data_IF_245965829399
#
_entry.id   IF_245965829399
#
_cell.length_a   1.000
_cell.length_b   1.000
_cell.length_c   1.000
_cell.angle_alpha   90.00
_cell.angle_beta   90.00
_cell.angle_gamma   90.00
#
_symmetry.space_group_name_H-M   'P 1'
#
loop_
_entity.id
_entity.type
_entity.pdbx_description
1 polymer ?
#
# COMPACT_ATOMS: atom_id res chain seq x y z
N UNK A 1 -24.86 31.75 38.46
CA UNK A 1 -24.67 32.45 39.34
C UNK A 1 -24.72 31.86 40.96
N UNK A 2 -23.31 32.09 41.26
CA UNK A 2 -22.74 31.94 42.33
C UNK A 2 -23.68 32.02 43.23
N UNK A 3 -24.13 31.15 44.28
CA UNK A 3 -25.38 31.28 45.36
C UNK A 3 -24.57 32.33 46.31
N UNK A 4 -24.55 33.73 45.89
CA UNK A 4 -24.21 34.43 47.01
C UNK A 4 -22.56 34.26 47.90
N UNK A 5 -21.75 33.25 47.25
CA UNK A 5 -20.44 33.53 47.12
C UNK A 5 -19.64 34.96 46.35
N UNK A 6 -18.80 35.12 47.30
CA UNK A 6 -17.55 36.69 47.20
C UNK A 6 -16.26 35.95 46.82
N UNK A 7 -15.67 36.14 45.34
CA UNK A 7 -14.14 36.11 45.35
C UNK A 7 -13.64 37.28 45.54
N UNK A 8 -12.54 37.05 46.32
CA UNK A 8 -11.98 38.32 46.71
C UNK A 8 -10.34 37.85 46.39
N UNK A 9 -9.53 39.20 46.16
CA UNK A 9 -8.21 39.31 45.98
C UNK A 9 -7.42 39.14 47.82
N UNK A 10 -6.30 39.45 47.60
CA UNK A 10 -5.75 39.13 48.65
C UNK A 10 -5.62 40.62 49.82
N UNK A 11 -5.75 41.75 48.93
CA UNK A 11 -6.86 43.20 49.61
C UNK A 11 -8.46 43.07 49.92
N UNK A 12 -8.73 41.94 49.70
CA UNK A 12 -10.29 41.62 50.12
C UNK A 12 -11.18 42.48 49.27
N UNK A 13 -10.63 42.80 47.91
CA UNK A 13 -11.60 43.31 47.14
C UNK A 13 -12.40 42.34 46.19
N UNK A 14 -13.59 42.30 45.55
CA UNK A 14 -14.78 41.60 45.49
C UNK A 14 -14.18 41.57 44.12
N UNK A 15 -14.38 40.56 43.31
CA UNK A 15 -14.15 40.18 41.89
C UNK A 15 -15.67 40.52 40.85
N UNK A 16 -15.51 41.24 39.79
CA UNK A 16 -16.45 40.91 39.17
C UNK A 16 -17.16 39.57 38.62
N UNK A 17 -18.05 39.24 39.25
CA UNK A 17 -18.69 37.84 38.93
C UNK A 17 -19.58 38.52 37.62
N UNK A 18 -20.27 39.19 37.04
CA UNK A 18 -21.23 39.40 36.08
C UNK A 18 -20.49 38.53 34.74
N UNK A 19 -20.82 37.35 33.88
CA UNK A 19 -20.83 36.85 32.59
C UNK A 19 -20.94 38.00 32.13
N UNK A 20 -20.24 38.38 30.61
CA UNK A 20 -20.39 38.78 29.60
C UNK A 20 -21.67 38.49 28.65
N UNK A 21 -22.55 39.31 28.74
CA UNK A 21 -24.20 38.72 27.54
C UNK A 21 -23.74 37.76 26.07
N UNK A 22 -24.00 37.05 25.99
CA UNK A 22 -24.16 35.81 25.12
C UNK A 22 -23.80 37.04 23.47
N UNK A 23 -22.99 37.09 23.08
CA UNK A 23 -22.23 37.85 21.56
C UNK A 23 -21.81 38.70 22.37
N UNK A 24 -21.62 39.16 23.28
CA UNK A 24 -20.77 40.37 23.54
C UNK A 24 -19.43 39.96 23.78
N UNK A 25 -18.18 40.93 23.86
CA UNK A 25 -16.82 40.43 23.75
C UNK A 25 -16.14 40.39 24.87
N UNK A 26 -15.59 39.21 24.96
CA UNK A 26 -15.50 38.50 26.02
C UNK A 26 -16.41 37.23 26.88
N UNK A 27 -17.22 37.07 26.23
CA UNK A 27 -18.40 35.94 25.72
C UNK A 27 -18.18 35.06 25.04
N UNK A 28 -17.98 33.63 25.25
CA UNK A 28 -18.08 32.46 24.35
C UNK A 28 -18.88 32.66 23.13
N UNK A 29 -19.99 33.55 23.20
CA UNK A 29 -21.07 33.54 21.96
C UNK A 29 -20.61 34.55 21.59
N UNK A 30 -19.52 35.63 21.78
CA UNK A 30 -18.82 36.75 20.67
C UNK A 30 -17.70 35.77 19.62
N UNK A 31 -17.49 34.41 20.45
CA UNK A 31 -16.23 33.61 19.73
C UNK A 31 -17.28 33.13 18.43
N UNK A 32 -16.91 33.88 17.23
CA UNK A 32 -18.24 33.50 15.97
C UNK A 32 -18.27 32.16 15.41
N UNK A 33 -17.13 31.39 15.80
CA UNK A 33 -17.05 30.10 15.21
C UNK A 33 -16.55 28.75 16.20
N UNK A 34 -17.40 28.75 17.09
CA UNK A 34 -16.49 27.38 17.84
C UNK A 34 -17.26 26.37 16.84
N UNK A 35 -16.41 25.81 15.93
CA UNK A 35 -16.44 24.54 15.44
C UNK A 35 -15.94 23.45 15.47
N UNK A 36 -17.14 22.66 15.78
CA UNK A 36 -16.81 21.53 16.34
C UNK A 36 -16.42 20.52 15.56
N UNK A 37 -15.43 19.82 14.70
CA UNK A 37 -15.50 19.16 13.91
C UNK A 37 -15.33 17.39 14.65
N UNK A 38 -16.60 16.57 14.17
CA UNK A 38 -16.85 15.39 14.44
C UNK A 38 -16.66 14.25 13.54
N UNK A 39 -16.14 14.74 12.31
CA UNK A 39 -15.28 13.85 11.16
C UNK A 39 -14.74 13.26 11.06
N UNK A 40 -14.13 11.91 11.41
CA UNK A 40 -13.07 11.10 11.55
C UNK A 40 -12.56 11.00 9.92
N UNK A 41 -10.91 11.32 10.07
CA UNK A 41 -10.45 10.53 8.33
C UNK A 41 -10.96 9.16 8.22
N UNK A 42 -11.23 8.81 7.15
CA UNK A 42 -11.98 7.56 6.40
C UNK A 42 -10.58 7.02 5.03
N UNK A 43 -10.38 5.71 4.65
CA UNK A 43 -9.89 5.40 4.19
C UNK A 43 -10.64 4.83 2.90
N UNK A 44 -10.03 5.86 1.63
CA UNK A 44 -10.44 6.53 0.61
C UNK A 44 -10.10 5.32 -0.56
N UNK A 45 -8.97 4.78 -0.70
CA UNK A 45 -8.02 3.72 -1.02
C UNK A 45 -7.25 3.34 -0.93
N UNK A 46 -6.54 1.94 -1.51
CA UNK A 46 -4.88 1.27 -1.32
C UNK A 46 -4.20 0.79 -2.10
N UNK A 47 -3.88 1.67 -2.90
CA UNK A 47 -3.17 1.16 -4.50
C UNK A 47 -1.42 0.66 -3.97
N UNK A 48 -1.66 -0.63 -4.50
CA UNK A 48 -0.36 -1.05 -4.71
C UNK A 48 0.78 -1.17 -5.76
N UNK A 49 2.44 -0.73 -5.52
CA UNK A 49 2.97 -0.67 -6.67
C UNK A 49 3.40 -1.77 -7.30
N UNK A 50 3.54 -1.49 -8.59
CA UNK A 50 3.60 -2.48 -9.74
C UNK A 50 4.90 -4.14 -9.23
N UNK A 51 5.78 -3.65 -8.34
CA UNK A 51 6.81 -4.12 -7.90
C UNK A 51 6.64 -5.04 -6.66
N UNK A 52 5.49 -4.77 -5.88
CA UNK A 52 4.94 -4.54 -4.81
C UNK A 52 5.86 -4.04 -3.60
N UNK A 53 6.12 -3.26 -4.04
CA UNK A 53 7.29 -2.76 -3.13
C UNK A 53 7.05 -1.49 -1.85
N UNK A 54 5.55 -1.50 -2.33
CA UNK A 54 4.99 -0.66 -1.20
C UNK A 54 3.21 -0.27 -1.61
N UNK A 55 2.71 -0.32 -0.64
CA UNK A 55 0.96 0.58 -0.74
C UNK A 55 0.45 1.63 -0.64
N UNK A 56 0.26 2.82 -1.33
CA UNK A 56 -0.24 3.60 -1.09
C UNK A 56 -1.58 3.97 -0.42
N UNK A 57 -1.61 4.89 0.65
CA UNK A 57 -3.28 4.24 1.43
C UNK A 57 -3.27 6.13 1.55
N UNK A 58 -4.96 5.78 1.06
CA UNK A 58 -5.14 7.52 0.42
C UNK A 58 -6.32 7.46 1.64
N UNK A 59 -6.51 8.59 2.14
CA UNK A 59 -7.41 8.78 3.31
C UNK A 59 -8.05 10.35 3.15
N UNK A 60 -9.25 10.41 3.43
CA UNK A 60 -10.24 11.42 3.00
C UNK A 60 -9.68 12.91 3.46
N UNK A 61 -8.81 13.18 3.79
CA UNK A 61 -8.16 14.04 4.74
C UNK A 61 -6.77 13.83 5.34
N UNK A 62 -6.02 15.02 5.56
CA UNK A 62 -4.41 14.81 6.22
C UNK A 62 -4.62 14.35 7.58
N UNK A 63 -3.74 13.05 7.75
CA UNK A 63 -3.62 12.51 8.77
C UNK A 63 -2.43 12.79 9.85
N UNK A 64 -2.56 12.72 11.12
CA UNK A 64 -1.75 12.87 12.12
C UNK A 64 -1.14 12.10 12.92
N UNK A 65 -0.60 11.75 14.11
CA UNK A 65 -0.48 10.60 14.92
C UNK A 65 -0.84 11.02 16.11
N UNK A 66 -1.28 12.38 16.38
CA UNK A 66 -1.97 12.76 17.71
C UNK A 66 -2.64 13.13 17.67
N UNK A 67 -3.75 13.54 18.43
CA UNK A 67 -5.27 13.35 18.39
C UNK A 67 -5.19 15.67 18.51
N UNK A 68 -4.06 16.17 18.64
CA UNK A 68 -3.01 17.50 18.60
C UNK A 68 -3.10 18.02 17.16
N UNK A 69 -3.50 17.00 15.77
CA UNK A 69 -3.66 17.78 14.51
C UNK A 69 -1.61 17.48 14.62
N UNK A 70 -0.71 16.72 15.26
CA UNK A 70 0.76 17.42 15.25
C UNK A 70 1.49 15.83 15.09
N UNK A 71 2.23 15.70 14.47
CA UNK A 71 3.17 14.54 14.42
C UNK A 71 2.93 13.64 13.26
N UNK A 72 3.89 12.81 13.01
CA UNK A 72 3.74 12.19 11.57
C UNK A 72 3.10 10.70 11.75
N UNK A 73 2.36 10.33 11.25
CA UNK A 73 2.06 8.79 11.19
C UNK A 73 3.60 7.84 11.29
N UNK A 74 3.51 6.58 11.83
CA UNK A 74 4.48 5.76 11.76
C UNK A 74 3.93 4.27 11.30
N UNK A 75 4.86 3.37 11.20
CA UNK A 75 4.69 2.63 10.49
C UNK A 75 3.61 1.24 11.62
N UNK A 76 3.59 1.57 13.07
CA UNK A 76 2.82 0.85 14.08
C UNK A 76 1.34 1.59 13.96
N UNK A 77 0.86 2.48 13.17
CA UNK A 77 0.01 3.12 13.26
C UNK A 77 -1.48 2.51 12.24
N UNK A 78 -0.30 1.30 11.85
CA UNK A 78 -0.90 0.63 10.38
C UNK A 78 -0.75 -1.08 11.01
N UNK A 79 -1.59 -1.84 10.76
CA UNK A 79 -1.84 -2.82 10.75
C UNK A 79 -2.26 -3.99 9.43
N UNK A 80 -1.11 -4.84 9.02
CA UNK A 80 -1.08 -5.24 7.37
C UNK A 80 -1.73 -6.69 7.76
N UNK A 81 -2.35 -7.28 7.11
CA UNK A 81 -3.27 -7.78 7.05
C UNK A 81 -2.64 -9.15 5.68
N UNK A 82 -2.27 -9.91 5.84
CA UNK A 82 -1.55 -10.38 4.92
C UNK A 82 -2.03 -11.75 4.63
N UNK A 83 -2.81 -12.70 3.21
CA UNK A 83 -3.39 -13.85 2.68
C UNK A 83 -2.93 -14.33 1.88
N UNK A 84 -2.20 -15.50 2.24
CA UNK A 84 -1.42 -16.39 1.16
C UNK A 84 -1.98 -16.41 -0.24
N UNK A 85 -4.07 -16.91 0.16
CA UNK A 85 -4.34 -17.68 -0.73
C UNK A 85 -3.97 -18.82 -1.84
N UNK A 86 -2.97 -19.50 -0.68
CA UNK A 86 -2.28 -20.73 -1.62
C UNK A 86 -1.29 -19.88 -3.34
N UNK A 87 -0.54 -19.04 -2.65
CA UNK A 87 0.20 -17.96 -3.10
C UNK A 87 2.21 -18.76 -2.49
N UNK A 88 2.76 -17.98 -3.80
CA UNK A 88 4.26 -18.26 -3.10
C UNK A 88 4.44 -17.20 -2.57
N UNK A 89 4.47 -16.35 -1.69
CA UNK A 89 4.60 -15.41 -1.04
C UNK A 89 4.08 -16.20 0.41
N UNK A 90 5.29 -15.78 1.86
CA UNK A 90 4.73 -17.11 2.91
C UNK A 90 4.43 -15.30 3.66
N UNK A 91 4.77 -14.29 3.40
CA UNK A 91 4.54 -12.91 4.85
C UNK A 91 4.39 -11.78 4.21
N UNK A 92 3.93 -10.88 4.70
CA UNK A 92 3.75 -9.23 4.02
C UNK A 92 3.73 -8.43 5.79
N UNK A 93 4.58 -7.69 5.85
CA UNK A 93 4.35 -6.70 6.96
C UNK A 93 4.56 -5.19 6.46
N UNK A 94 4.49 -4.04 6.95
CA UNK A 94 4.70 -2.51 6.82
C UNK A 94 6.11 -2.17 7.54
N UNK A 95 7.45 -2.12 6.55
CA UNK A 95 8.67 -1.88 7.25
C UNK A 95 8.89 -0.56 7.41
N UNK A 96 8.37 0.38 6.88
CA UNK A 96 8.32 1.76 7.15
C UNK A 96 7.37 2.35 6.49
N UNK A 97 6.87 4.10 6.57
CA UNK A 97 5.86 4.83 5.86
C UNK A 97 6.66 5.84 5.88
N UNK A 98 6.33 6.86 4.41
CA UNK A 98 6.66 7.81 4.01
C UNK A 98 5.75 8.39 3.16
N UNK A 99 6.08 9.32 2.34
CA UNK A 99 5.08 10.13 1.66
C UNK A 99 5.18 9.64 0.52
N UNK A 100 4.55 10.08 -0.65
CA UNK A 100 4.62 9.41 -1.83
C UNK A 100 5.75 9.76 -2.57
N UNK A 101 6.76 10.69 -2.38
CA UNK A 101 7.83 10.52 -3.08
C UNK A 101 9.41 9.88 -2.46
N UNK A 102 8.53 9.14 -1.00
CA UNK A 102 9.33 7.90 -0.10
C UNK A 102 10.61 9.13 0.42
N UNK A 103 10.01 10.40 0.77
CA UNK A 103 10.68 11.04 1.88
C UNK A 103 9.76 10.74 3.22
N UNK A 104 10.28 10.92 4.20
CA UNK A 104 9.64 11.79 5.83
C UNK A 104 8.04 12.45 5.48
N UNK A 105 7.56 11.71 6.91
CA UNK A 105 6.21 12.35 6.59
C UNK A 105 6.31 13.83 7.42
N UNK A 106 5.51 14.62 7.36
CA UNK A 106 5.90 15.82 8.10
C UNK A 106 4.25 15.58 9.38
N UNK A 107 3.31 15.03 8.70
CA UNK A 107 2.00 15.18 9.24
C UNK A 107 0.87 16.18 8.31
N UNK A 108 -0.54 15.78 8.23
CA UNK A 108 -1.42 16.13 7.60
C UNK A 108 -1.09 15.97 6.11
N UNK A 109 -0.40 14.33 5.64
CA UNK A 109 -0.54 14.32 4.46
C UNK A 109 -1.57 13.25 4.31
N UNK A 110 -2.43 13.34 3.39
CA UNK A 110 -3.45 12.38 2.79
C UNK A 110 -3.43 11.31 2.49
N UNK A 111 -2.14 11.29 2.01
CA UNK A 111 -1.62 9.70 1.31
C UNK A 111 -0.38 9.22 1.94
N UNK A 112 -0.77 8.27 2.50
CA UNK A 112 0.68 7.20 3.35
C UNK A 112 1.15 6.43 2.32
N UNK A 113 2.62 6.56 1.62
CA UNK A 113 2.96 5.07 1.40
C UNK A 113 3.35 4.43 2.31
N UNK A 114 2.63 2.74 2.14
CA UNK A 114 3.18 2.15 3.12
C UNK A 114 4.59 0.88 2.76
N UNK A 115 5.62 1.20 3.06
CA UNK A 115 6.73 0.16 2.28
C UNK A 115 6.48 -1.38 2.63
N UNK A 116 6.42 -2.19 1.89
CA UNK A 116 6.27 -3.33 2.05
C UNK A 116 7.46 -4.04 2.43
N UNK A 117 7.29 -5.39 3.28
CA UNK A 117 8.70 -6.13 3.56
C UNK A 117 7.68 -7.77 2.90
N UNK A 118 8.36 -8.34 1.89
CA UNK A 118 7.27 -9.33 1.46
C UNK A 118 8.24 -10.61 1.76
N UNK A 119 7.81 -12.01 2.38
CA UNK A 119 8.64 -12.77 1.99
C UNK A 119 8.12 -14.03 1.58
N UNK A 120 9.57 -13.96 0.63
CA UNK A 120 9.19 -15.00 -1.00
C UNK A 120 8.93 -14.16 -1.69
N UNK A 121 8.48 -14.67 -3.20
CA UNK A 121 8.18 -14.39 -4.38
C UNK A 121 6.61 -13.95 -4.83
N UNK A 122 5.76 -12.48 -4.92
CA UNK A 122 4.55 -13.18 -4.98
C UNK A 122 3.77 -13.50 -6.46
N UNK A 123 3.16 -14.75 -6.15
CA UNK A 123 2.53 -15.07 -7.35
C UNK A 123 0.97 -14.87 -8.28
N UNK A 124 0.61 -13.21 -7.54
CA UNK A 124 -0.31 -12.83 -8.38
C UNK A 124 -1.67 -13.32 -7.28
N UNK A 125 -1.31 -14.18 -6.59
CA UNK A 125 -2.98 -15.03 -5.85
C UNK A 125 -2.97 -14.02 -4.48
N UNK A 126 -1.71 -13.47 -3.76
CA UNK A 126 -1.53 -13.02 -2.74
C UNK A 126 -2.23 -11.44 -2.17
N UNK A 127 -2.83 -11.43 -0.97
CA UNK A 127 -3.48 -10.19 -1.24
C UNK A 127 -2.91 -9.77 0.28
N UNK A 128 -2.93 -8.37 -0.16
CA UNK A 128 -2.15 -7.47 1.77
C UNK A 128 -4.41 -6.48 1.86
N UNK A 129 -4.54 -6.44 3.02
CA UNK A 129 -4.94 -5.49 3.59
C UNK A 129 -4.47 -4.25 4.29
N UNK A 130 -4.58 -3.21 4.37
CA UNK A 130 -4.11 -2.19 5.66
C UNK A 130 -4.76 -1.87 6.44
N UNK A 131 -5.04 -1.55 7.63
CA UNK A 131 -5.88 -0.88 8.53
C UNK A 131 -5.76 0.01 9.64
N UNK A 132 -6.03 0.78 10.19
CA UNK A 132 -5.78 1.67 11.38
C UNK A 132 -5.45 0.94 12.07
N UNK A 133 -4.32 0.79 12.96
CA UNK A 133 -4.49 0.25 14.43
C UNK A 133 -4.76 1.23 15.44
N UNK A 134 -5.65 0.64 16.30
CA UNK A 134 -6.97 1.21 16.77
C UNK A 134 -6.90 2.80 16.71
N UNK A 135 -6.70 3.78 17.61
CA UNK A 135 -6.82 5.15 17.37
C UNK A 135 -5.56 5.72 17.91
N UNK A 136 -4.82 5.40 16.59
CA UNK A 136 -3.69 5.85 16.25
C UNK A 136 -3.20 7.15 15.06
N UNK A 137 -4.11 7.02 14.61
CA UNK A 137 -4.51 8.18 13.42
C UNK A 137 -5.23 8.99 13.23
N UNK A 138 -5.18 10.18 13.58
CA UNK A 138 -5.96 11.16 13.71
C UNK A 138 -5.81 12.14 12.55
N UNK A 139 -7.20 13.27 12.21
CA UNK A 139 -7.26 14.55 11.57
C UNK A 139 -6.66 15.88 12.27
N UNK A 140 -6.81 16.55 12.15
CA UNK A 140 -6.32 17.79 12.53
C UNK A 140 -7.06 18.62 13.57
N UNK A 141 -8.49 17.96 14.20
CA UNK A 141 -9.53 18.29 14.93
C UNK A 141 -9.30 17.29 16.05
N UNK A 142 -8.70 16.13 16.29
CA UNK A 142 -8.27 15.18 17.04
C UNK A 142 -9.32 14.16 17.09
N UNK A 143 -10.05 13.69 15.37
CA UNK A 143 -11.20 12.80 15.62
C UNK A 143 -9.82 11.42 15.10
N UNK A 144 -10.37 10.10 15.47
CA UNK A 144 -9.48 9.21 15.19
C UNK A 144 -9.96 8.01 14.32
N UNK A 145 -9.03 8.05 12.99
CA UNK A 145 -9.44 6.79 12.10
C UNK A 145 -10.28 5.60 12.88
N UNK A 146 -11.09 5.50 12.20
CA UNK A 146 -11.88 4.34 12.41
C UNK A 146 -10.91 2.54 12.69
N UNK A 147 -10.57 1.93 13.60
CA UNK A 147 -9.82 0.68 13.33
C UNK A 147 -10.90 -0.26 12.50
N UNK A 148 -11.92 0.02 11.91
CA UNK A 148 -12.58 -0.61 11.16
C UNK A 148 -12.30 0.00 9.79
N UNK A 149 -11.77 0.86 9.50
CA UNK A 149 -11.68 1.54 8.17
C UNK A 149 -10.45 0.89 7.18
N UNK A 150 -10.74 0.20 6.19
CA UNK A 150 -9.80 -0.56 5.08
C UNK A 150 -9.60 -0.09 3.86
N UNK A 151 -8.15 -0.54 3.41
CA UNK A 151 -7.89 -0.79 2.15
C UNK A 151 -8.88 -0.96 1.07
N UNK A 152 -9.75 -2.30 1.89
CA UNK A 152 -9.95 -3.67 1.46
C UNK A 152 -8.74 -4.53 1.07
N UNK A 153 -9.03 -5.98 0.62
CA UNK A 153 -7.79 -6.65 0.08
C UNK A 153 -7.31 -6.39 -1.41
N UNK A 154 -5.95 -5.80 -1.35
CA UNK A 154 -5.65 -5.98 -2.56
C UNK A 154 -4.37 -6.93 -3.46
N UNK A 155 -4.65 -7.16 -4.28
CA UNK A 155 -3.98 -8.04 -4.83
C UNK A 155 -2.38 -8.26 -5.10
N UNK A 156 -1.71 -8.48 -4.62
CA UNK A 156 0.11 -8.55 -5.08
C UNK A 156 0.18 -9.07 -6.48
N UNK A 157 1.00 -7.94 -7.23
CA UNK A 157 1.28 -8.63 -8.57
C UNK A 157 2.58 -9.64 -8.74
N UNK A 158 2.17 -10.35 -9.44
CA UNK A 158 3.40 -11.34 -9.96
C UNK A 158 4.42 -11.40 -10.20
N UNK A 159 5.52 -12.18 -9.55
CA UNK A 159 6.90 -11.28 -9.26
C UNK A 159 7.46 -12.40 -10.03
N UNK A 160 7.25 -13.52 -9.85
CA UNK A 160 7.98 -14.99 -10.98
C UNK A 160 8.37 -15.00 -12.31
N UNK A 161 9.34 -15.87 -12.25
CA UNK A 161 10.15 -15.30 -13.40
C UNK A 161 9.05 -16.48 -14.43
N UNK A 162 8.78 -16.63 -16.03
CA UNK A 162 8.53 -16.99 -16.62
C UNK A 162 9.63 -18.75 -16.98
N UNK A 163 8.54 -19.14 -17.20
CA UNK A 163 9.21 -20.83 -17.35
C UNK A 163 9.38 -21.61 -18.37
N UNK A 164 10.47 -22.28 -18.70
CA UNK A 164 10.34 -22.73 -20.34
C UNK A 164 10.80 -24.61 -20.14
N UNK A 165 10.05 -24.69 -21.35
CA UNK A 165 10.14 -26.01 -21.23
C UNK A 165 10.28 -26.72 -23.02
N UNK A 166 11.39 -27.14 -23.16
CA UNK A 166 11.88 -27.90 -24.77
C UNK A 166 11.41 -29.33 -24.74
N UNK A 167 10.93 -29.04 -25.86
CA UNK A 167 10.87 -31.15 -26.37
C UNK A 167 11.19 -31.17 -27.90
N UNK A 168 11.75 -32.11 -27.77
CA UNK A 168 12.60 -32.54 -29.12
C UNK A 168 11.50 -33.74 -30.36
N UNK A 169 11.23 -33.52 -31.24
CA UNK A 169 10.52 -34.28 -31.99
C UNK A 169 11.31 -34.46 -33.39
N UNK A 170 12.07 -35.75 -34.00
CA UNK A 170 12.52 -36.83 -32.72
C UNK A 170 13.40 -36.09 -31.61
N UNK A 171 12.93 -37.27 -30.92
CA UNK A 171 13.94 -37.02 -29.55
C UNK A 171 15.47 -37.41 -29.79
N UNK A 172 15.66 -38.33 -30.80
CA UNK A 172 16.96 -38.72 -31.22
C UNK A 172 16.74 -38.71 -32.93
N UNK A 173 18.17 -38.09 -33.38
CA UNK A 173 18.28 -38.54 -34.69
C UNK A 173 19.75 -39.52 -35.36
N UNK A 174 19.95 -40.32 -36.12
CA UNK A 174 20.79 -40.58 -36.47
C UNK A 174 22.42 -39.70 -37.57
N UNK A 175 23.56 -39.87 -37.30
CA UNK A 175 24.85 -38.66 -37.03
C UNK A 175 24.71 -38.93 -38.88
N UNK A 176 23.69 -38.48 -39.85
CA UNK A 176 24.03 -39.11 -41.38
C UNK A 176 24.26 -37.47 -42.03
N UNK A 177 24.10 -36.44 -41.16
CA UNK A 177 24.29 -34.91 -41.70
C UNK A 177 23.22 -35.02 -42.58
N UNK A 178 22.11 -34.82 -42.47
CA UNK A 178 20.92 -34.60 -43.06
C UNK A 178 19.72 -34.30 -42.24
N UNK A 179 19.51 -35.37 -40.74
CA UNK A 179 18.45 -35.77 -40.35
C UNK A 179 17.98 -35.11 -39.33
N UNK A 180 17.25 -34.67 -38.98
CA UNK A 180 16.80 -33.04 -38.28
C UNK A 180 15.76 -33.69 -37.00
N UNK A 181 16.19 -32.95 -36.10
CA UNK A 181 14.57 -32.55 -34.92
C UNK A 181 14.44 -31.33 -35.19
N UNK A 182 12.96 -31.18 -34.48
CA UNK A 182 12.36 -30.01 -34.62
C UNK A 182 12.26 -30.05 -32.85
N UNK A 183 12.73 -28.19 -32.38
CA UNK A 183 12.86 -28.31 -31.17
C UNK A 183 11.94 -27.22 -30.85
N UNK A 184 10.78 -27.65 -30.03
CA UNK A 184 10.08 -26.54 -29.70
C UNK A 184 9.90 -26.40 -28.08
N UNK A 185 10.21 -25.17 -28.09
CA UNK A 185 9.81 -24.12 -26.70
C UNK A 185 8.35 -23.85 -26.15
N UNK A 186 7.94 -24.22 -24.93
CA UNK A 186 6.77 -23.49 -24.76
C UNK A 186 7.12 -22.76 -23.68
N UNK A 187 6.98 -21.55 -23.78
CA UNK A 187 7.12 -20.53 -22.45
C UNK A 187 5.68 -20.24 -21.84
N UNK A 188 5.37 -20.85 -20.28
CA UNK A 188 4.79 -20.35 -19.49
C UNK A 188 5.05 -19.17 -18.13
N UNK A 189 3.69 -18.94 -18.47
CA UNK A 189 3.89 -17.67 -16.61
C UNK A 189 3.68 -18.99 -15.93
N UNK A 190 3.89 -18.51 -14.14
CA UNK A 190 3.55 -19.52 -13.17
C UNK A 190 1.98 -20.15 -13.17
N UNK A 191 1.40 -18.81 -13.66
CA UNK A 191 -0.44 -19.52 -13.50
C UNK A 191 -0.29 -21.17 -15.14
N UNK A 192 0.68 -21.06 -15.77
CA UNK A 192 0.80 -21.86 -16.87
C UNK A 192 -0.13 -21.42 -17.97
N UNK A 193 -0.28 -19.94 -18.06
CA UNK A 193 -0.66 -18.96 -19.22
C UNK A 193 0.59 -19.27 -20.07
N UNK A 194 0.46 -18.97 -21.29
CA UNK A 194 1.98 -18.72 -22.46
C UNK A 194 2.35 -17.16 -22.11
N UNK A 195 3.70 -17.14 -22.12
CA UNK A 195 3.88 -16.15 -22.25
C UNK A 195 3.60 -15.10 -23.07
N UNK A 196 3.12 -13.59 -22.82
CA UNK A 196 2.82 -12.75 -24.54
C UNK A 196 3.75 -12.90 -25.50
N UNK A 197 2.85 -12.68 -26.44
CA UNK A 197 3.59 -12.83 -27.71
C UNK A 197 4.11 -11.97 -28.25
N UNK A 198 5.48 -12.04 -28.67
CA UNK A 198 6.51 -11.19 -29.22
C UNK A 198 7.68 -11.21 -28.14
N UNK A 199 7.50 -12.08 -26.93
CA UNK A 199 9.02 -12.21 -25.98
C UNK A 199 9.79 -12.91 -27.03
N UNK A 200 10.82 -12.48 -27.23
CA UNK A 200 11.95 -13.33 -27.92
C UNK A 200 13.07 -13.64 -26.45
N UNK A 201 12.73 -15.00 -27.00
CA UNK A 201 13.61 -16.61 -26.82
C UNK A 201 14.87 -16.64 -27.52
N UNK A 202 16.09 -16.77 -27.30
CA UNK A 202 17.03 -17.21 -27.62
C UNK A 202 17.52 -18.78 -27.13
N UNK A 203 17.92 -19.30 -28.58
CA UNK A 203 18.58 -20.18 -28.18
C UNK A 203 19.50 -20.31 -28.87
N UNK A 204 20.14 -21.41 -27.89
CA UNK A 204 22.02 -21.96 -28.44
C UNK A 204 22.11 -23.46 -28.66
N UNK A 205 22.99 -23.61 -29.14
CA UNK A 205 23.76 -25.51 -29.50
C UNK A 205 25.01 -25.25 -29.29
N UNK A 206 25.57 -26.29 -28.68
CA UNK A 206 26.52 -26.57 -28.54
C UNK A 206 26.99 -27.61 -29.34
N UNK A 207 26.16 -28.79 -29.94
CA UNK A 207 25.93 -29.66 -30.52
C UNK A 207 24.73 -29.72 -31.57
N UNK A 208 25.71 -29.69 -33.07
CA UNK A 208 24.98 -29.65 -33.97
C UNK A 208 24.77 -27.64 -34.56
N UNK A 209 24.01 -27.87 -35.79
CA UNK A 209 23.16 -26.40 -36.32
C UNK A 209 21.48 -26.16 -36.06
N UNK A 210 21.15 -25.34 -35.99
CA UNK A 210 19.82 -24.50 -36.40
C UNK A 210 20.04 -24.22 -37.94
N UNK A 211 18.79 -25.22 -38.96
CA UNK A 211 18.45 -25.05 -39.82
C UNK A 211 18.39 -23.34 -40.56
N UNK A 212 18.16 -22.55 -39.67
CA UNK A 212 17.60 -21.24 -39.14
C UNK A 212 18.61 -20.78 -39.13
N UNK A 213 19.33 -19.37 -39.91
CA UNK A 213 20.09 -18.08 -38.99
C UNK A 213 19.81 -18.02 -37.75
N UNK A 214 18.26 -17.63 -37.89
CA UNK A 214 17.81 -16.67 -36.82
C UNK A 214 17.95 -17.76 -35.76
N UNK A 215 18.30 -17.53 -34.37
CA UNK A 215 18.12 -18.39 -32.73
C UNK A 215 17.07 -17.58 -32.26
N UNK A 216 17.10 -16.72 -32.23
CA UNK A 216 16.26 -15.24 -31.63
C UNK A 216 14.37 -16.18 -32.33
N UNK A 217 13.60 -17.03 -31.79
CA UNK A 217 12.59 -16.48 -31.85
C UNK A 217 11.47 -15.75 -30.77
N UNK A 218 10.05 -15.45 -31.35
CA UNK A 218 9.35 -15.07 -30.50
C UNK A 218 7.84 -15.91 -30.20
N UNK A 219 7.70 -15.66 -28.97
CA UNK A 219 6.60 -16.72 -28.77
C UNK A 219 5.27 -16.08 -29.02
N UNK A 220 4.16 -17.24 -29.96
CA UNK A 220 3.43 -16.76 -30.49
C UNK A 220 2.19 -17.98 -29.83
N UNK A 221 1.11 -17.41 -30.08
CA UNK A 221 -0.30 -18.46 -29.36
C UNK A 221 -0.67 -17.91 -27.95
N UNK A 222 -0.05 -17.15 -27.74
CA UNK A 222 -0.50 -16.73 -26.07
C UNK A 222 -1.61 -15.03 -26.35
#
# INVERSE_FOLDING_TARGET
>A
TLNGGTIKDAAENNATLTLSSPGAAGSLGANKDIVIDTTAPTISSGTVAANNTYIDVAFSEGVYNTNGGSGAAEASDFNLIFTQNGGNASDASISSVTNTSGGALSGGESTIRCVLSISGIPSGVETIEVVPQGSAIYDAAGNAAEATETTTAKTLNDQLAPTIVLTANPDSIIADGTSTSTITAKVEDQNGDPVANGTDVLFETDQGTFASSTVTKQTSGG
#
